data_IF_459822851085
#
_entry.id   IF_459822851085
#
_cell.length_a   1.000
_cell.length_b   1.000
_cell.length_c   1.000
_cell.angle_alpha   90.00
_cell.angle_beta   90.00
_cell.angle_gamma   90.00
#
_symmetry.space_group_name_H-M   'P 1'
#
loop_
_entity.id
_entity.type
_entity.pdbx_description
1 polymer ?
#
# COMPACT_ATOMS: atom_id res chain seq x y z
N UNK A 1 0.08 -18.68 -9.66
CA UNK A 1 -0.97 -17.80 -9.44
C UNK A 1 -0.26 -16.81 -7.98
N UNK A 2 0.93 -17.94 -7.26
CA UNK A 2 0.99 -16.79 -5.71
C UNK A 2 1.84 -15.45 -6.12
N UNK A 3 2.00 -14.97 -7.19
CA UNK A 3 3.06 -13.63 -7.57
C UNK A 3 1.57 -12.50 -7.47
N UNK A 4 0.51 -12.85 -8.16
CA UNK A 4 -1.00 -12.42 -8.08
C UNK A 4 -1.59 -11.88 -7.00
N UNK A 5 -1.02 -13.25 -5.62
CA UNK A 5 -1.78 -12.78 -4.78
C UNK A 5 -0.95 -11.90 -3.47
N UNK A 6 0.77 -11.66 -3.86
CA UNK A 6 1.51 -10.98 -3.13
C UNK A 6 1.24 -9.74 -4.05
N UNK A 7 0.80 -9.25 -5.06
CA UNK A 7 0.42 -7.55 -5.50
C UNK A 7 -0.97 -7.53 -4.94
N UNK A 8 -2.19 -8.35 -4.44
CA UNK A 8 -2.93 -7.79 -4.55
C UNK A 8 -3.07 -7.61 -2.77
N UNK A 9 -2.57 -8.60 -1.64
CA UNK A 9 -1.83 -7.89 -0.56
C UNK A 9 -1.18 -6.73 -0.51
N UNK A 10 -0.30 -6.67 -1.22
CA UNK A 10 0.34 -5.21 -1.32
C UNK A 10 -0.65 -4.15 -1.74
N UNK A 11 -1.27 -4.20 -2.87
CA UNK A 11 -2.26 -3.37 -2.70
C UNK A 11 -3.63 -2.44 -1.89
N UNK A 12 -3.84 -4.25 -1.26
CA UNK A 12 -4.86 -3.77 -0.15
C UNK A 12 -4.16 -3.33 0.98
N UNK A 13 -2.78 -3.53 1.85
CA UNK A 13 -2.08 -3.11 2.65
C UNK A 13 -1.88 -1.52 2.47
N UNK A 14 -1.66 -1.10 0.64
CA UNK A 14 -1.73 0.43 0.71
C UNK A 14 -2.62 1.06 0.59
N UNK A 15 -3.65 0.51 0.38
CA UNK A 15 -4.98 0.96 0.88
C UNK A 15 -5.14 1.39 2.48
N UNK A 16 -5.16 0.28 2.65
CA UNK A 16 -5.50 0.47 4.28
C UNK A 16 -4.22 1.44 4.69
N UNK A 17 -3.23 1.14 4.88
CA UNK A 17 -2.43 2.34 5.26
C UNK A 17 -2.95 4.18 4.88
N UNK A 18 -3.35 3.94 3.59
CA UNK A 18 -3.58 5.56 2.71
C UNK A 18 -4.88 5.65 3.80
N UNK A 19 -5.98 4.98 4.21
CA UNK A 19 -7.49 5.15 4.62
C UNK A 19 -7.01 5.32 6.35
N UNK A 20 -6.13 4.72 7.00
CA UNK A 20 -5.71 4.66 8.43
C UNK A 20 -5.16 6.25 8.33
N UNK A 21 -4.00 6.38 7.70
CA UNK A 21 -3.42 7.77 8.05
C UNK A 21 -3.52 9.00 7.21
N UNK A 22 -4.84 8.74 5.71
CA UNK A 22 -5.76 9.55 6.42
C UNK A 22 -6.68 10.22 6.76
N UNK A 23 -7.10 9.12 7.25
CA UNK A 23 -8.81 9.64 8.35
C UNK A 23 -7.67 10.33 9.41
N UNK A 24 -6.93 9.35 9.99
CA UNK A 24 -5.76 10.21 11.42
C UNK A 24 -5.63 11.35 11.42
N UNK A 25 -4.81 11.78 9.51
CA UNK A 25 -4.66 13.43 9.65
C UNK A 25 -6.11 14.22 9.53
N UNK A 26 -6.91 13.75 8.55
CA UNK A 26 -7.95 14.74 8.53
C UNK A 26 -8.83 14.87 9.56
N UNK A 27 -9.12 13.96 11.08
CA UNK A 27 -9.57 14.16 12.31
C UNK A 27 -9.62 15.59 12.98
N UNK A 28 -8.43 15.55 13.03
CA UNK A 28 -7.40 17.13 13.71
C UNK A 28 -7.91 18.07 12.93
N UNK A 29 -8.08 18.12 11.01
CA UNK A 29 -8.38 19.14 10.76
C UNK A 29 -9.88 19.60 10.68
N UNK A 30 -10.79 18.41 10.26
CA UNK A 30 -12.57 18.36 10.21
C UNK A 30 -12.91 18.66 11.51
N UNK A 31 -12.06 18.11 12.70
CA UNK A 31 -13.22 17.68 14.30
C UNK A 31 -11.99 19.16 15.01
N UNK A 32 -11.29 19.79 14.90
CA UNK A 32 -10.70 21.21 15.47
C UNK A 32 -10.57 20.70 16.77
N UNK A 33 -11.87 21.54 17.23
CA UNK A 33 -11.84 21.41 18.82
C UNK A 33 -12.00 19.85 19.78
N UNK A 34 -12.38 19.06 18.99
CA UNK A 34 -12.34 17.66 19.27
C UNK A 34 -11.26 16.60 18.99
N UNK A 35 -10.26 17.23 18.43
CA UNK A 35 -9.24 16.46 18.19
C UNK A 35 -8.26 16.69 17.95
N UNK A 36 -7.08 16.70 19.09
CA UNK A 36 -5.70 17.23 19.13
C UNK A 36 -4.84 16.63 18.26
N UNK A 37 -3.85 17.05 17.96
CA UNK A 37 -2.73 16.92 16.98
C UNK A 37 -2.12 15.86 17.67
N UNK A 38 -1.60 15.61 18.68
CA UNK A 38 -1.08 14.39 19.50
C UNK A 38 -2.18 13.30 19.39
N UNK A 39 -3.42 13.32 19.91
CA UNK A 39 -4.61 11.70 19.69
C UNK A 39 -4.09 11.89 18.46
N UNK A 40 -4.30 12.33 17.16
CA UNK A 40 -4.40 12.21 16.31
C UNK A 40 -2.90 11.20 15.50
N UNK A 41 -1.77 11.45 16.39
CA UNK A 41 -0.76 10.99 15.83
C UNK A 41 -0.44 9.20 16.43
N UNK A 42 -1.62 9.02 17.57
CA UNK A 42 -1.11 7.42 17.64
C UNK A 42 -1.86 6.92 16.94
N UNK A 43 -2.60 7.82 15.47
CA UNK A 43 -2.96 6.76 13.98
C UNK A 43 -2.15 6.95 13.22
N UNK A 44 -1.72 8.10 12.79
CA UNK A 44 -0.77 8.75 11.69
C UNK A 44 0.46 7.73 11.79
N UNK A 45 1.14 7.76 13.39
CA UNK A 45 2.25 6.89 13.28
C UNK A 45 2.50 5.75 12.82
N UNK A 46 1.11 4.67 13.23
CA UNK A 46 1.33 3.39 13.02
C UNK A 46 0.75 2.91 11.50
N UNK A 47 0.05 3.98 11.19
CA UNK A 47 -0.38 4.04 10.03
C UNK A 47 -0.03 4.09 8.61
N UNK A 48 1.20 4.99 9.38
CA UNK A 48 2.45 5.46 8.38
C UNK A 48 2.97 4.36 8.16
N UNK A 49 3.78 3.78 8.77
CA UNK A 49 4.17 2.70 9.17
C UNK A 49 4.03 1.23 8.36
N UNK A 50 2.75 0.98 8.62
CA UNK A 50 1.77 -0.08 7.60
C UNK A 50 1.98 0.35 6.28
N UNK A 51 1.48 1.55 5.89
CA UNK A 51 1.87 2.32 4.46
C UNK A 51 2.93 1.90 3.82
N UNK A 52 4.32 2.67 4.80
CA UNK A 52 5.26 1.92 4.17
C UNK A 52 5.89 0.10 3.87
N UNK A 53 5.52 0.33 5.20
CA UNK A 53 5.49 -1.78 5.03
C UNK A 53 4.79 -2.24 3.56
N UNK A 54 3.40 -2.18 3.65
CA UNK A 54 2.67 -2.51 2.33
C UNK A 54 3.16 -2.10 1.20
N UNK A 55 3.41 -0.67 0.85
CA UNK A 55 4.54 -0.41 -0.66
C UNK A 55 5.83 -0.85 -1.29
N UNK A 56 6.57 -1.53 -0.17
CA UNK A 56 7.69 -1.93 -0.47
C UNK A 56 7.36 -3.69 -0.87
N UNK A 57 5.93 -4.12 -0.04
CA UNK A 57 5.48 -5.95 -0.41
C UNK A 57 4.98 -5.46 -2.33
N UNK A 58 3.96 -4.63 -2.01
CA UNK A 58 3.62 -4.25 -3.17
C UNK A 58 4.40 -3.80 -4.66
N UNK A 59 5.30 -3.57 -4.52
CA UNK A 59 6.65 -2.94 -5.04
C UNK A 59 7.47 -4.30 -5.97
N UNK A 60 7.74 -5.40 -4.52
CA UNK A 60 8.49 -6.50 -4.86
C UNK A 60 7.17 -7.31 -5.89
N UNK A 61 5.83 -7.22 -5.33
CA UNK A 61 5.24 -7.80 -6.05
C UNK A 61 5.06 -7.14 -7.79
N UNK A 62 4.68 -6.12 -7.73
CA UNK A 62 5.14 -5.48 -9.13
C UNK A 62 6.03 -5.58 -10.03
N UNK A 63 7.26 -5.65 -9.51
CA UNK A 63 8.21 -6.06 -10.34
C UNK A 63 8.81 -7.39 -10.49
N UNK A 64 8.04 -8.28 -9.90
CA UNK A 64 7.98 -9.86 -9.81
C UNK A 64 6.67 -10.22 -11.19
N UNK A 65 5.57 -9.38 -11.03
CA UNK A 65 4.40 -9.61 -12.21
C UNK A 65 5.14 -9.39 -13.58
N UNK A 66 5.92 -8.11 -13.59
CA UNK A 66 6.24 -7.08 -15.15
C UNK A 66 7.38 -8.23 -15.54
N UNK A 67 8.22 -9.07 -14.38
CA UNK A 67 9.37 -9.65 -14.98
C UNK A 67 8.76 -11.17 -15.68
N UNK A 68 7.64 -12.15 -14.74
CA UNK A 68 6.95 -12.85 -15.74
C UNK A 68 6.00 -12.72 -16.86
N UNK A 69 5.69 -11.24 -17.08
CA UNK A 69 5.05 -11.20 -18.29
C UNK A 69 5.67 -11.26 -19.49
N UNK A 70 7.55 -10.52 -19.46
CA UNK A 70 8.61 -10.81 -20.04
C UNK A 70 8.32 -11.83 -20.39
N UNK A 71 8.46 -13.15 -19.66
CA UNK A 71 9.11 -14.27 -20.20
C UNK A 71 8.33 -14.58 -21.24
N UNK A 72 6.96 -14.58 -20.78
CA UNK A 72 5.70 -15.16 -21.57
C UNK A 72 5.79 -14.50 -22.84
N UNK A 73 5.94 -12.71 -23.37
CA UNK A 73 6.36 -12.52 -24.66
C UNK A 73 6.98 -12.64 -25.19
N UNK A 74 8.54 -13.24 -25.12
CA UNK A 74 9.47 -13.71 -25.55
C UNK A 74 9.29 -15.35 -26.17
N UNK A 75 8.33 -16.06 -25.63
CA UNK A 75 8.04 -17.50 -25.78
C UNK A 75 7.11 -17.66 -27.43
N UNK A 76 6.28 -16.39 -27.39
CA UNK A 76 5.03 -16.21 -28.45
C UNK A 76 5.41 -15.54 -30.29
N UNK A 77 6.88 -15.35 -29.74
CA UNK A 77 7.69 -14.44 -31.08
C UNK A 77 8.38 -15.72 -31.71
N UNK A 78 9.17 -16.61 -31.08
CA UNK A 78 9.91 -18.29 -31.63
C UNK A 78 8.85 -18.89 -32.08
N UNK A 79 7.59 -19.11 -31.93
CA UNK A 79 6.60 -19.88 -32.58
C UNK A 79 6.02 -19.56 -33.87
#
# INVERSE_FOLDING_TARGET
MLWKLVLVLGILGVLLGLAVTGVSVALPIVNGPRTSWEEAMYGIIPGSVVLVISFFIFLIGLIFVLKNRKKNKASVTIQ
#
